data_IF_507891921847
#
_entry.id   IF_507891921847
#
_cell.length_a   1.000
_cell.length_b   1.000
_cell.length_c   1.000
_cell.angle_alpha   90.00
_cell.angle_beta   90.00
_cell.angle_gamma   90.00
#
_symmetry.space_group_name_H-M   'P 1'
#
loop_
_entity.id
_entity.type
_entity.pdbx_description
1 polymer ?
#
# COMPACT_ATOMS: atom_id res chain seq x y z
N UNK A 1 -48.30 -19.27 -7.74
CA UNK A 1 -47.72 -19.35 -6.26
C UNK A 1 -46.21 -19.44 -6.25
N UNK A 2 -45.73 -18.23 -5.94
CA UNK A 2 -44.36 -18.33 -5.67
C UNK A 2 -43.84 -19.26 -4.55
N UNK A 3 -42.82 -19.75 -4.86
CA UNK A 3 -41.85 -20.70 -4.22
C UNK A 3 -41.53 -20.12 -2.76
N UNK A 4 -41.72 -20.80 -1.52
CA UNK A 4 -41.09 -20.53 -0.39
C UNK A 4 -39.59 -20.69 -0.55
N UNK A 5 -38.79 -19.25 -0.22
CA UNK A 5 -37.29 -19.32 0.02
C UNK A 5 -36.91 -20.05 1.06
N UNK A 6 -36.02 -21.00 1.38
CA UNK A 6 -35.67 -22.13 2.79
C UNK A 6 -34.74 -21.28 3.30
N UNK A 7 -33.94 -20.33 3.24
CA UNK A 7 -32.83 -19.47 3.71
C UNK A 7 -33.55 -18.20 3.94
N UNK A 8 -32.89 -17.97 5.48
CA UNK A 8 -33.12 -17.24 6.34
C UNK A 8 -32.21 -16.39 6.21
N UNK A 9 -32.33 -14.76 5.99
CA UNK A 9 -31.50 -13.83 5.76
C UNK A 9 -30.47 -14.07 7.24
N UNK A 10 -30.78 -15.03 8.64
CA UNK A 10 -29.82 -15.05 9.14
C UNK A 10 -28.93 -16.06 8.75
N UNK A 11 -29.40 -16.76 8.06
CA UNK A 11 -28.18 -17.84 7.71
C UNK A 11 -27.21 -17.42 7.02
N UNK A 12 -27.73 -16.46 5.81
CA UNK A 12 -26.92 -15.80 4.84
C UNK A 12 -25.38 -15.16 5.96
N UNK A 13 -25.98 -14.32 6.51
CA UNK A 13 -25.21 -13.74 7.90
C UNK A 13 -24.00 -14.67 8.37
N UNK A 14 -24.55 -15.98 8.42
CA UNK A 14 -23.74 -16.74 9.03
C UNK A 14 -23.00 -17.64 8.37
N UNK A 15 -23.08 -17.78 7.28
CA UNK A 15 -22.17 -18.18 5.98
C UNK A 15 -20.81 -17.07 5.54
N UNK A 16 -21.62 -15.84 5.38
CA UNK A 16 -20.60 -14.73 5.34
C UNK A 16 -19.84 -14.25 6.35
N UNK A 17 -19.94 -14.25 7.52
CA UNK A 17 -19.29 -14.53 8.72
C UNK A 17 -18.39 -15.77 9.07
N UNK A 18 -19.23 -16.83 9.07
CA UNK A 18 -17.89 -18.04 8.83
C UNK A 18 -16.89 -17.73 7.73
N UNK A 19 -17.34 -17.54 6.67
CA UNK A 19 -16.33 -17.16 4.77
C UNK A 19 -15.19 -16.24 5.30
N UNK A 20 -15.55 -15.29 5.97
CA UNK A 20 -14.35 -14.43 6.68
C UNK A 20 -13.53 -14.55 7.74
N UNK A 21 -14.61 -15.65 8.40
CA UNK A 21 -13.27 -16.02 9.57
C UNK A 21 -12.10 -17.45 9.02
N UNK A 22 -12.99 -17.51 8.14
CA UNK A 22 -12.16 -18.84 7.26
C UNK A 22 -11.01 -18.13 6.87
N UNK A 23 -11.17 -17.09 6.37
CA UNK A 23 -10.22 -16.77 5.25
C UNK A 23 -8.98 -16.14 6.45
N UNK A 24 -9.61 -15.50 7.24
CA UNK A 24 -8.53 -14.80 8.25
C UNK A 24 -7.65 -15.56 8.58
N UNK A 25 -8.13 -17.09 9.09
CA UNK A 25 -7.25 -17.96 9.83
C UNK A 25 -6.66 -18.67 9.17
N UNK A 26 -6.99 -18.72 7.52
CA UNK A 26 -6.06 -19.08 6.78
C UNK A 26 -4.75 -18.13 6.75
N UNK A 27 -4.88 -17.08 6.12
CA UNK A 27 -4.38 -16.02 6.22
C UNK A 27 -3.38 -16.01 7.34
N UNK A 28 -3.79 -16.41 8.60
CA UNK A 28 -2.88 -16.68 10.00
C UNK A 28 -1.67 -17.75 10.01
N UNK A 29 -2.06 -18.61 9.14
CA UNK A 29 -1.43 -20.08 8.88
C UNK A 29 -0.43 -19.58 8.15
N UNK A 30 -0.73 -19.39 7.28
CA UNK A 30 0.64 -18.82 6.27
C UNK A 30 1.66 -18.46 6.60
N UNK A 31 1.10 -16.96 7.50
CA UNK A 31 2.02 -15.77 8.10
C UNK A 31 2.57 -16.63 9.03
N UNK A 32 2.31 -17.21 9.87
CA UNK A 32 2.83 -18.46 10.93
C UNK A 32 4.17 -18.82 10.13
N UNK A 33 3.74 -19.58 9.10
CA UNK A 33 4.49 -19.93 8.48
C UNK A 33 5.76 -19.50 7.62
N UNK A 34 5.50 -18.44 7.06
CA UNK A 34 6.09 -17.39 6.10
C UNK A 34 7.06 -16.76 7.74
N UNK A 35 7.09 -16.43 9.01
CA UNK A 35 7.90 -15.99 9.80
C UNK A 35 8.49 -17.17 10.21
N UNK A 36 7.91 -18.36 10.25
CA UNK A 36 9.15 -19.35 10.87
C UNK A 36 9.78 -19.70 9.86
N UNK A 37 9.99 -19.74 8.53
CA UNK A 37 11.06 -19.61 7.41
C UNK A 37 11.50 -18.49 7.46
N UNK A 38 11.27 -17.26 7.65
CA UNK A 38 12.35 -16.16 7.84
C UNK A 38 12.96 -16.11 9.49
N UNK A 39 12.76 -16.71 10.10
CA UNK A 39 13.80 -16.65 11.63
C UNK A 39 14.60 -18.17 11.50
N UNK A 40 15.73 -17.92 11.64
CA UNK A 40 16.70 -18.77 11.78
C UNK A 40 16.43 -19.84 13.02
N UNK A 41 16.57 -20.87 12.44
CA UNK A 41 16.62 -22.05 13.39
C UNK A 41 17.09 -22.24 14.63
N UNK A 42 16.84 -22.18 15.98
CA UNK A 42 17.55 -22.65 17.17
C UNK A 42 17.63 -24.57 16.95
N UNK A 43 18.44 -25.27 16.50
CA UNK A 43 18.13 -26.57 16.88
C UNK A 43 17.53 -27.38 17.83
N UNK A 44 17.30 -26.30 19.02
CA UNK A 44 16.57 -26.73 20.11
C UNK A 44 15.58 -26.19 20.82
N UNK A 45 14.84 -25.32 20.35
CA UNK A 45 14.17 -24.38 20.71
C UNK A 45 12.40 -24.28 20.34
N UNK A 46 11.40 -23.94 21.07
CA UNK A 46 10.28 -23.80 20.97
C UNK A 46 10.00 -22.81 19.61
N UNK A 47 9.16 -23.40 18.39
CA UNK A 47 9.21 -22.55 17.45
C UNK A 47 8.36 -20.79 17.51
N UNK A 48 9.35 -19.69 16.51
CA UNK A 48 9.06 -18.76 17.43
C UNK A 48 7.83 -18.41 17.31
N UNK A 49 6.84 -17.83 18.58
CA UNK A 49 5.59 -17.79 18.41
C UNK A 49 5.49 -16.13 17.85
N UNK A 50 5.07 -15.96 16.74
CA UNK A 50 5.11 -14.54 16.10
C UNK A 50 4.32 -14.25 14.84
N UNK A 51 4.40 -12.98 14.81
CA UNK A 51 4.20 -12.72 13.27
C UNK A 51 5.09 -12.12 12.35
N UNK A 52 4.91 -12.42 11.10
CA UNK A 52 6.07 -11.59 10.62
C UNK A 52 6.11 -10.17 10.70
N UNK A 53 6.87 -9.48 10.63
CA UNK A 53 7.71 -8.07 10.60
C UNK A 53 8.50 -7.46 9.17
N UNK A 54 8.12 -6.34 8.81
CA UNK A 54 8.29 -5.73 7.59
C UNK A 54 6.94 -5.75 6.47
N UNK A 55 7.41 -5.78 5.28
CA UNK A 55 6.84 -6.20 4.54
C UNK A 55 5.51 -7.23 4.39
N UNK A 56 6.04 -8.11 4.75
CA UNK A 56 5.34 -9.35 4.62
C UNK A 56 4.37 -9.37 6.00
N UNK A 57 4.79 -8.51 7.17
CA UNK A 57 3.89 -8.41 8.13
C UNK A 57 2.97 -7.59 7.74
N UNK A 58 3.16 -6.69 6.76
CA UNK A 58 1.75 -5.45 6.49
C UNK A 58 0.95 -5.77 5.55
N UNK A 59 1.49 -6.64 4.33
CA UNK A 59 0.69 -7.51 3.63
C UNK A 59 -0.33 -8.51 4.50
N UNK A 60 0.16 -9.23 5.42
CA UNK A 60 -0.84 -10.31 5.87
C UNK A 60 -1.82 -9.01 7.14
N UNK A 61 -1.23 -8.31 7.43
CA UNK A 61 -1.99 -7.31 8.30
C UNK A 61 -3.10 -6.88 6.90
N UNK A 62 -2.65 -6.25 6.11
CA UNK A 62 -3.79 -5.63 4.65
C UNK A 62 -4.56 -6.98 4.36
N UNK A 63 -4.27 -8.04 4.17
CA UNK A 63 -5.18 -8.96 4.07
C UNK A 63 -6.09 -9.19 5.04
N UNK A 64 -5.98 -9.34 6.11
CA UNK A 64 -6.54 -9.68 7.53
C UNK A 64 -7.42 -8.04 7.65
N UNK A 65 -7.27 -6.73 7.46
CA UNK A 65 -7.93 -5.79 7.88
C UNK A 65 -8.98 -5.31 6.74
N UNK A 66 -8.94 -6.01 5.44
CA UNK A 66 -9.49 -6.43 3.93
C UNK A 66 -11.05 -7.22 4.49
N UNK A 67 -10.33 -8.12 5.11
CA UNK A 67 -11.46 -9.39 5.29
C UNK A 67 -12.40 -8.71 6.73
N UNK A 68 -11.96 -8.24 7.32
CA UNK A 68 -12.51 -7.35 8.36
C UNK A 68 -13.40 -6.66 8.48
N UNK A 69 -12.89 -5.77 7.32
CA UNK A 69 -13.85 -4.95 6.34
C UNK A 69 -15.03 -5.18 5.73
N UNK A 70 -14.87 -6.50 5.12
CA UNK A 70 -15.58 -7.00 4.29
C UNK A 70 -16.79 -7.73 5.26
N UNK A 71 -16.39 -8.25 6.49
CA UNK A 71 -17.24 -8.60 7.52
C UNK A 71 -17.72 -8.11 8.59
N UNK A 72 -17.20 -6.96 9.01
CA UNK A 72 -17.95 -5.76 9.37
C UNK A 72 -18.86 -4.92 8.61
N UNK A 73 -18.59 -4.45 7.54
CA UNK A 73 -18.95 -3.52 6.52
C UNK A 73 -19.99 -4.02 5.68
N UNK A 74 -20.79 -5.24 5.84
CA UNK A 74 -22.10 -5.57 5.14
C UNK A 74 -22.85 -5.01 5.82
N UNK A 75 -22.81 -4.41 6.98
CA UNK A 75 -23.97 -4.17 8.19
C UNK A 75 -24.05 -2.62 8.22
N UNK A 76 -23.02 -2.10 7.72
CA UNK A 76 -23.08 -0.53 8.49
C UNK A 76 -22.30 0.84 7.54
N UNK A 77 -21.76 0.53 6.37
CA UNK A 77 -20.66 1.82 5.98
C UNK A 77 -21.31 2.57 4.71
N UNK A 78 -22.33 1.39 3.75
CA UNK A 78 -22.87 2.13 2.16
C UNK A 78 -23.00 3.11 1.94
N UNK A 79 -23.98 3.88 3.45
CA UNK A 79 -24.43 4.98 3.33
C UNK A 79 -24.12 6.22 3.92
N UNK A 80 -22.62 6.63 4.68
CA UNK A 80 -22.00 7.40 5.40
C UNK A 80 -20.33 8.11 5.02
N UNK A 81 -19.87 7.76 3.74
CA UNK A 81 -18.40 7.84 3.44
C UNK A 81 -18.30 8.85 2.39
N UNK A 82 -19.44 9.58 1.75
CA UNK A 82 -19.24 10.51 1.17
C UNK A 82 -18.87 11.74 1.24
N UNK A 83 -18.63 12.10 2.34
CA UNK A 83 -18.29 13.85 1.93
C UNK A 83 -16.92 14.19 2.78
N UNK A 84 -15.57 12.86 2.34
CA UNK A 84 -14.13 14.04 3.02
C UNK A 84 -13.44 13.79 1.75
N UNK A 85 -13.97 13.99 0.42
CA UNK A 85 -13.58 14.53 -0.61
C UNK A 85 -13.31 15.87 -0.81
N UNK A 86 -12.41 16.56 -0.18
CA UNK A 86 -11.81 17.90 -0.35
C UNK A 86 -10.49 17.64 -0.43
N UNK A 87 -9.95 18.45 -1.43
CA UNK A 87 -8.45 19.28 -1.82
C UNK A 87 -7.28 19.47 -0.65
N UNK A 88 -7.56 18.82 0.21
CA UNK A 88 -6.61 18.80 1.28
C UNK A 88 -5.22 17.73 1.55
N UNK A 89 -4.43 18.11 2.06
CA UNK A 89 -3.03 16.75 1.97
C UNK A 89 -3.84 15.59 3.11
N UNK A 90 -3.87 14.48 2.19
CA UNK A 90 -4.21 13.43 2.61
C UNK A 90 -4.13 13.07 4.20
N UNK A 91 -4.83 12.26 4.98
CA UNK A 91 -4.29 11.88 6.24
C UNK A 91 -3.60 10.60 5.90
N UNK A 92 -2.55 10.21 7.27
CA UNK A 92 -1.99 8.99 7.05
C UNK A 92 -2.68 7.79 6.79
N UNK A 93 -3.45 7.82 7.93
CA UNK A 93 -4.61 7.35 7.91
C UNK A 93 -5.28 6.68 6.35
N UNK A 94 -5.87 7.62 5.89
CA UNK A 94 -6.77 7.94 4.99
C UNK A 94 -5.69 7.27 3.45
N UNK A 95 -4.67 7.44 3.51
CA UNK A 95 -3.61 6.88 2.51
C UNK A 95 -3.47 5.49 2.30
N UNK A 96 -3.30 5.06 4.08
CA UNK A 96 -2.98 3.47 4.43
C UNK A 96 -4.64 2.80 3.95
N UNK A 97 -5.62 3.20 4.17
CA UNK A 97 -7.06 2.47 3.74
C UNK A 97 -6.55 2.69 2.14
N UNK A 98 -6.45 3.87 1.50
CA UNK A 98 -6.30 3.71 0.05
C UNK A 98 -5.23 2.48 -0.70
N UNK A 99 -4.19 2.65 -0.08
CA UNK A 99 -3.22 1.66 -0.54
C UNK A 99 -3.48 0.05 0.05
N UNK A 100 -4.31 -0.15 0.93
CA UNK A 100 -4.81 -1.61 1.15
C UNK A 100 -5.83 -1.65 0.69
N UNK A 101 -6.54 -0.93 -0.25
CA UNK A 101 -7.83 -0.80 -1.30
C UNK A 101 -7.32 -1.10 -2.47
N UNK A 102 -6.24 -0.22 -3.06
CA UNK A 102 -5.66 -0.37 -4.21
C UNK A 102 -4.74 -1.77 -4.06
N UNK A 103 -4.34 -2.45 -3.49
CA UNK A 103 -3.64 -3.61 -2.88
C UNK A 103 -4.12 -4.71 -3.37
N UNK A 104 -5.14 -5.08 -2.81
CA UNK A 104 -6.11 -5.96 -2.92
C UNK A 104 -7.40 -5.89 -4.24
N UNK A 105 -7.87 -4.64 -4.63
CA UNK A 105 -8.85 -4.19 -5.63
C UNK A 105 -8.26 -3.66 -7.05
N UNK A 106 -7.05 -3.54 -6.77
CA UNK A 106 -6.10 -2.47 -7.57
C UNK A 106 -6.61 -2.49 -9.12
N UNK A 107 -6.54 -3.61 -9.61
CA UNK A 107 -6.53 -3.52 -10.71
C UNK A 107 -8.20 -3.36 -11.42
N UNK A 108 -9.24 -4.19 -10.40
CA UNK A 108 -10.51 -3.43 -10.66
C UNK A 108 -10.73 -2.06 -10.55
N UNK A 109 -10.05 -0.94 -9.46
CA UNK A 109 -10.56 -0.11 -9.50
C UNK A 109 -10.32 1.46 -10.87
N UNK A 110 -8.82 0.46 -11.12
CA UNK A 110 -8.60 0.90 -12.39
C UNK A 110 -9.31 0.84 -13.72
N UNK A 111 -9.83 -0.39 -13.72
CA UNK A 111 -10.99 -0.91 -14.74
C UNK A 111 -12.58 -0.30 -14.97
N UNK A 112 -12.69 0.06 -13.70
CA UNK A 112 -13.80 0.63 -13.40
C UNK A 112 -13.84 2.55 -13.45
N UNK A 113 -12.62 3.28 -13.50
CA UNK A 113 -12.66 4.04 -13.69
C UNK A 113 -12.80 5.01 -12.32
N UNK A 114 -12.91 4.04 -11.14
CA UNK A 114 -12.84 4.29 -9.58
C UNK A 114 -12.25 5.56 -9.36
N UNK A 115 -12.91 6.64 -8.74
CA UNK A 115 -12.16 7.58 -8.34
C UNK A 115 -11.02 7.43 -7.03
N UNK A 116 -11.16 5.98 -6.44
CA UNK A 116 -10.00 5.69 -5.22
C UNK A 116 -9.06 5.15 -5.96
N UNK A 117 -8.72 4.29 -7.31
CA UNK A 117 -7.66 4.17 -8.21
C UNK A 117 -6.44 5.33 -7.54
N UNK A 118 -5.28 4.78 -7.02
CA UNK A 118 -4.36 4.84 -7.10
C UNK A 118 -3.61 5.62 -8.30
N UNK A 119 -3.46 6.74 -8.68
CA UNK A 119 -2.68 6.71 -10.00
C UNK A 119 -1.07 7.41 -9.74
N UNK A 120 -0.12 6.75 -10.41
CA UNK A 120 0.92 6.30 -10.04
C UNK A 120 1.85 8.18 -10.29
N UNK A 121 2.34 8.31 -8.83
CA UNK A 121 3.13 9.55 -8.87
C UNK A 121 4.78 9.30 -7.82
N UNK A 122 5.33 10.72 -8.78
CA UNK A 122 6.91 10.66 -7.60
C UNK A 122 6.14 11.66 -6.23
N UNK A 123 6.58 11.41 -4.92
CA UNK A 123 6.56 12.19 -3.96
C UNK A 123 7.92 12.55 -3.15
N UNK A 124 7.14 13.57 -2.38
CA UNK A 124 8.31 14.07 -1.25
C UNK A 124 7.18 14.15 -0.21
N UNK A 125 7.96 13.97 0.98
CA UNK A 125 6.74 14.05 1.90
C UNK A 125 5.46 14.05 1.96
N UNK A 126 4.85 13.26 1.36
CA UNK A 126 3.52 12.95 0.99
C UNK A 126 2.97 14.05 0.11
N UNK A 127 4.04 14.86 -0.67
CA UNK A 127 3.11 15.40 -1.80
C UNK A 127 3.48 15.11 -3.09
N UNK A 128 2.72 14.51 -4.18
CA UNK A 128 3.19 15.11 -5.45
C UNK A 128 4.01 16.01 -5.86
N UNK A 129 5.11 15.58 -6.75
CA UNK A 129 6.28 16.09 -7.47
C UNK A 129 6.12 16.42 -8.81
N UNK A 130 5.74 18.14 -8.96
CA UNK A 130 5.71 17.97 -11.11
C UNK A 130 6.76 17.62 -11.10
N UNK A 131 6.68 17.13 -12.49
CA UNK A 131 8.20 16.84 -13.38
C UNK A 131 8.49 17.99 -14.16
N UNK A 132 8.35 19.26 -13.66
CA UNK A 132 9.24 20.27 -14.34
C UNK A 132 10.35 20.80 -13.61
N UNK A 133 11.40 21.71 -13.93
CA UNK A 133 12.69 21.51 -13.80
C UNK A 133 12.53 22.74 -12.59
N UNK A 134 12.08 23.24 -12.81
CA UNK A 134 11.58 24.78 -11.62
C UNK A 134 11.12 24.37 -10.56
N UNK A 135 9.83 23.58 -10.47
CA UNK A 135 8.92 22.89 -9.67
C UNK A 135 10.07 22.31 -9.15
N UNK A 136 10.57 20.97 -9.22
CA UNK A 136 11.51 20.05 -8.76
C UNK A 136 12.84 21.04 -8.02
N UNK A 137 13.31 22.38 -8.91
CA UNK A 137 14.57 22.80 -7.94
C UNK A 137 13.25 23.19 -6.51
N UNK A 138 12.46 23.90 -6.56
CA UNK A 138 11.54 24.44 -5.52
C UNK A 138 11.52 23.49 -4.60
N UNK A 139 10.82 22.53 -4.45
CA UNK A 139 10.47 21.20 -4.13
C UNK A 139 11.95 20.54 -3.24
N UNK A 140 12.70 20.27 -4.32
CA UNK A 140 13.75 19.86 -3.92
C UNK A 140 15.08 20.88 -3.92
N UNK A 141 15.70 22.03 -3.00
CA UNK A 141 16.63 22.92 -3.02
C UNK A 141 17.75 22.51 -3.11
N UNK A 142 18.33 21.51 -2.87
CA UNK A 142 19.49 20.72 -2.60
C UNK A 142 19.35 19.55 -3.17
N UNK A 143 19.34 19.31 -4.53
CA UNK A 143 18.87 18.12 -5.64
C UNK A 143 20.16 17.71 -5.89
N UNK A 144 20.69 16.55 -5.53
CA UNK A 144 22.10 16.44 -5.62
C UNK A 144 22.05 15.26 -7.03
N UNK A 145 23.41 15.18 -7.25
CA UNK A 145 23.33 14.01 -9.00
C UNK A 145 23.28 12.63 -8.36
N UNK A 146 23.07 11.89 -7.18
CA UNK A 146 22.75 10.83 -6.53
C UNK A 146 21.31 10.29 -6.58
N UNK A 147 20.27 9.75 -7.21
CA UNK A 147 19.20 9.78 -6.81
C UNK A 147 18.40 8.77 -6.23
N UNK A 148 17.84 8.25 -5.31
CA UNK A 148 17.44 7.44 -4.49
C UNK A 148 15.53 7.04 -4.80
N UNK A 149 15.42 6.31 -5.45
CA UNK A 149 13.88 6.14 -5.37
C UNK A 149 13.70 4.94 -4.37
N UNK A 150 12.58 5.36 -4.17
CA UNK A 150 12.06 4.51 -3.19
C UNK A 150 10.53 3.52 -3.32
N UNK A 151 10.38 2.52 -3.79
CA UNK A 151 9.29 1.93 -4.30
C UNK A 151 8.53 0.93 -3.19
N UNK A 152 7.37 1.35 -2.93
CA UNK A 152 6.47 0.72 -1.41
C UNK A 152 6.01 -0.44 -1.81
N UNK A 153 6.21 -1.63 -1.14
CA UNK A 153 5.38 -2.74 -1.55
C UNK A 153 3.74 -2.74 -1.49
N UNK A 154 3.18 -4.08 -1.69
CA UNK A 154 1.58 -4.60 -2.09
C UNK A 154 0.67 -4.03 -0.33
N UNK A 155 0.21 -3.16 -0.90
CA UNK A 155 -1.12 -2.54 0.08
C UNK A 155 -0.39 -1.47 0.86
N UNK A 156 0.57 -0.71 0.19
CA UNK A 156 1.38 0.38 1.10
C UNK A 156 1.13 1.23 0.14
N UNK A 157 1.82 2.37 0.97
CA UNK A 157 2.11 3.46 0.39
C UNK A 157 3.70 4.91 0.87
N UNK A 158 3.82 5.38 0.03
CA UNK A 158 5.01 6.24 0.37
C UNK A 158 5.48 6.60 1.74
N UNK A 159 4.39 7.11 2.18
CA UNK A 159 4.90 7.74 3.90
C UNK A 159 5.14 6.95 5.05
N UNK A 160 4.77 5.44 4.35
CA UNK A 160 5.41 4.08 5.61
C UNK A 160 6.26 3.30 5.30
N UNK A 161 7.15 4.24 4.60
CA UNK A 161 9.06 4.56 4.78
C UNK A 161 9.29 4.91 6.21
N UNK A 162 8.37 5.74 6.86
CA UNK A 162 8.60 6.30 8.02
C UNK A 162 7.94 5.30 9.47
N UNK A 163 9.04 4.81 9.71
CA UNK A 163 7.97 3.62 11.08
C UNK A 163 9.24 3.83 12.43
N UNK A 164 8.40 3.82 13.44
CA UNK A 164 9.17 3.93 14.74
C UNK A 164 9.86 5.41 14.88
N UNK A 165 9.50 6.37 14.10
CA UNK A 165 10.61 7.56 14.22
C UNK A 165 11.45 7.19 13.24
N UNK A 166 11.72 6.05 12.89
CA UNK A 166 12.60 6.07 11.62
C UNK A 166 12.43 5.79 10.00
N UNK A 167 13.13 6.99 9.30
CA UNK A 167 12.74 7.33 7.83
C UNK A 167 14.02 6.40 7.02
N UNK A 168 13.69 5.34 6.63
CA UNK A 168 15.00 4.60 6.07
C UNK A 168 15.54 5.23 4.80
N UNK A 169 14.64 6.23 3.83
CA UNK A 169 15.28 6.99 2.71
C UNK A 169 15.99 8.10 3.46
N UNK A 170 15.23 8.85 4.64
CA UNK A 170 16.33 9.80 5.34
C UNK A 170 17.56 9.51 5.76
N UNK A 171 17.64 8.51 6.40
CA UNK A 171 18.75 7.93 6.63
C UNK A 171 19.47 7.31 5.65
N UNK A 172 19.38 6.55 4.42
CA UNK A 172 20.25 6.84 3.38
C UNK A 172 20.52 8.42 2.74
N UNK A 173 19.45 9.14 3.00
CA UNK A 173 20.24 10.17 2.25
C UNK A 173 21.28 11.04 3.04
N UNK A 174 21.31 10.69 4.33
CA UNK A 174 22.22 10.93 4.96
C UNK A 174 23.69 10.62 5.18
N UNK A 175 23.30 9.20 5.21
CA UNK A 175 24.68 8.59 5.19
C UNK A 175 25.42 8.46 3.89
N UNK A 176 24.83 8.40 2.80
CA UNK A 176 25.47 8.37 1.21
C UNK A 176 24.99 9.43 0.56
N UNK A 177 24.73 10.45 0.95
CA UNK A 177 24.60 11.58 -0.21
C UNK A 177 23.44 11.67 -0.59
N UNK A 178 22.57 10.86 -0.74
CA UNK A 178 21.74 10.16 -1.49
C UNK A 178 20.23 11.70 -1.62
N UNK A 179 19.65 11.28 -3.05
CA UNK A 179 18.12 12.92 -2.64
C UNK A 179 16.86 11.39 -2.88
N UNK A 180 16.36 11.55 -2.00
CA UNK A 180 14.92 10.54 -1.93
C UNK A 180 14.31 11.22 -1.95
N UNK A 181 13.57 10.15 -3.79
CA UNK A 181 12.43 10.44 -4.16
C UNK A 181 11.54 9.26 -3.80
N UNK A 182 10.14 9.28 -3.54
CA UNK A 182 9.41 8.37 -3.42
C UNK A 182 8.35 7.96 -4.54
N UNK A 183 8.34 6.30 -5.18
CA UNK A 183 6.88 5.99 -5.78
C UNK A 183 5.76 5.85 -5.32
N UNK A 184 4.95 6.42 -5.34
CA UNK A 184 3.21 6.06 -4.83
C UNK A 184 2.54 5.62 -6.08
N UNK A 185 1.92 4.66 -5.85
CA UNK A 185 1.47 3.90 -7.07
C UNK A 185 0.47 2.80 -6.93
N UNK A 186 -0.90 2.58 -7.69
CA UNK A 186 -1.19 0.81 -7.22
C UNK A 186 -0.88 -0.57 -7.60
N UNK A 187 -0.40 -0.63 -6.13
CA UNK A 187 0.37 -1.75 -5.89
C UNK A 187 -0.65 -3.21 -6.59
N UNK A 188 -2.01 -3.32 -6.56
CA UNK A 188 -2.68 -4.09 -6.78
C UNK A 188 -3.00 -4.50 -8.46
N UNK A 189 -2.40 -3.10 -9.29
CA UNK A 189 -2.07 -3.50 -10.48
C UNK A 189 -0.94 -4.59 -11.29
N UNK A 190 -1.32 -4.93 -12.11
CA UNK A 190 -0.26 -6.00 -12.71
C UNK A 190 1.22 -5.14 -12.87
N UNK A 191 1.90 -6.11 -12.54
CA UNK A 191 3.70 -5.50 -12.38
C UNK A 191 4.26 -5.33 -13.65
N UNK A 192 3.97 -5.59 -14.62
CA UNK A 192 4.28 -5.42 -16.26
C UNK A 192 3.94 -3.86 -16.20
N UNK A 193 2.56 -3.20 -16.44
CA UNK A 193 1.92 -2.68 -16.20
C UNK A 193 2.54 -0.88 -15.77
N UNK A 194 2.74 -1.92 -14.18
CA UNK A 194 3.26 -0.67 -13.52
C UNK A 194 4.94 -0.49 -13.59
N UNK A 195 5.62 -1.57 -14.05
CA UNK A 195 7.04 -1.36 -14.57
C UNK A 195 6.78 -0.19 -15.80
N UNK A 196 5.71 -0.19 -17.16
CA UNK A 196 6.14 0.27 -17.96
C UNK A 196 5.63 2.21 -17.72
N UNK A 197 4.95 2.19 -16.92
CA UNK A 197 4.52 3.51 -16.77
C UNK A 197 5.54 4.65 -15.95
N UNK A 198 6.42 3.11 -14.78
CA UNK A 198 7.07 4.09 -14.22
C UNK A 198 8.29 4.50 -15.21
N UNK A 199 8.79 3.28 -15.62
CA UNK A 199 9.70 3.53 -16.76
C UNK A 199 9.99 5.04 -17.45
N UNK A 200 8.41 5.52 -17.93
CA UNK A 200 7.89 6.69 -18.56
C UNK A 200 8.26 7.72 -17.53
N UNK A 201 8.06 7.36 -15.84
CA UNK A 201 8.01 8.28 -14.71
C UNK A 201 9.26 8.48 -14.91
N UNK A 202 10.01 7.63 -14.90
CA UNK A 202 11.54 8.04 -14.75
C UNK A 202 12.36 8.59 -15.80
N UNK A 203 11.81 8.56 -17.00
CA UNK A 203 12.62 9.24 -17.72
C UNK A 203 12.33 10.68 -17.96
N UNK A 204 10.98 11.10 -17.47
CA UNK A 204 10.38 12.88 -17.51
C UNK A 204 11.21 12.89 -15.78
N UNK A 205 11.46 12.42 -14.71
CA UNK A 205 12.22 12.74 -13.93
C UNK A 205 13.64 13.12 -13.89
N UNK A 206 13.99 12.82 -14.85
CA UNK A 206 15.37 12.38 -15.34
C UNK A 206 15.66 13.62 -15.86
N UNK A 207 15.01 13.89 -17.27
CA UNK A 207 14.94 14.42 -18.49
C UNK A 207 14.67 16.18 -17.66
N UNK A 208 13.89 16.25 -16.20
CA UNK A 208 13.23 17.55 -15.38
C UNK A 208 14.40 17.67 -14.22
N UNK A 209 15.27 16.71 -14.19
CA UNK A 209 15.92 17.06 -12.43
C UNK A 209 16.54 18.44 -12.77
N UNK A 210 16.91 18.80 -11.25
CA UNK A 210 17.57 19.90 -11.44
C UNK A 210 19.13 19.90 -11.24
N UNK A 211 19.92 18.80 -11.52
CA UNK A 211 21.37 18.88 -11.20
C UNK A 211 21.74 17.47 -12.27
N UNK A 212 23.30 17.84 -13.20
CA UNK A 212 23.37 16.30 -13.22
C UNK A 212 23.25 14.92 -12.56
N UNK A 213 23.06 14.22 -12.99
CA UNK A 213 22.85 12.64 -12.39
C UNK A 213 24.01 12.03 -12.61
N UNK A 214 24.91 11.43 -11.35
CA UNK A 214 25.74 10.78 -11.56
C UNK A 214 25.51 9.11 -12.50
#
# INVERSE_FOLDING_TARGET
MPKPSHLHPADLHGFSRMTVDAVAGLTDLVEAMHHNIASTPTPLGKPPAGRTRGITGLVYSSIRGVTRLVGGGLDMVLGRLVPLFGEGKSSPEREAVLAALNGVLGDYLEASGNPLAIRMSLRRKGSALQLDKNALAAAIPNAGGRLLILAHGLCMNDLQWKRQGHDHGAALARDLGYTPVYLHYNSGRHISTNGREFSGLLDALLSAWPAPVD
#
